data_IF_361413952107
#
_entry.id   IF_361413952107
#
_cell.length_a   1.000
_cell.length_b   1.000
_cell.length_c   1.000
_cell.angle_alpha   90.00
_cell.angle_beta   90.00
_cell.angle_gamma   90.00
#
_symmetry.space_group_name_H-M   'P 1'
#
loop_
_entity.id
_entity.type
_entity.pdbx_description
1 polymer ?
#
# COMPACT_ATOMS: atom_id res chain seq x y z
N UNK A 1 -82.48 4.64 -23.53
CA UNK A 1 -82.79 3.83 -22.26
C UNK A 1 -81.35 2.82 -22.29
N UNK A 2 -80.42 3.36 -21.52
CA UNK A 2 -79.11 2.19 -21.06
C UNK A 2 -78.78 2.83 -20.03
N UNK A 3 -78.45 3.20 -18.95
CA UNK A 3 -77.91 3.41 -17.75
C UNK A 3 -76.55 2.77 -17.99
N UNK A 4 -75.27 3.17 -17.55
CA UNK A 4 -73.81 2.38 -16.91
C UNK A 4 -73.72 3.21 -16.00
N UNK A 5 -73.45 2.16 -14.73
CA UNK A 5 -73.44 2.63 -13.16
C UNK A 5 -71.89 2.78 -13.14
N UNK A 6 -71.51 3.52 -11.82
CA UNK A 6 -70.11 4.28 -11.59
C UNK A 6 -69.72 2.85 -10.46
N UNK A 7 -68.36 2.98 -10.93
CA UNK A 7 -67.32 2.42 -9.50
C UNK A 7 -66.45 3.35 -9.40
N UNK A 8 -66.56 3.86 -8.16
CA UNK A 8 -65.63 4.66 -7.49
C UNK A 8 -64.75 3.89 -6.41
N UNK A 9 -62.90 3.73 -7.12
CA UNK A 9 -62.13 2.99 -5.93
C UNK A 9 -61.45 4.07 -5.46
N UNK A 10 -61.99 3.92 -3.47
CA UNK A 10 -61.76 4.78 -2.63
C UNK A 10 -60.06 4.42 -2.43
N UNK A 11 -58.59 5.03 -2.58
CA UNK A 11 -56.90 5.01 -2.34
C UNK A 11 -57.30 5.35 -1.02
N UNK A 12 -57.35 4.57 -0.42
CA UNK A 12 -56.53 4.98 1.51
C UNK A 12 -55.00 4.92 1.46
N UNK A 13 -54.82 6.41 1.46
CA UNK A 13 -53.13 7.19 1.56
C UNK A 13 -52.94 6.33 3.04
N UNK A 14 -51.96 5.68 2.96
CA UNK A 14 -50.93 5.15 4.27
C UNK A 14 -49.61 6.20 4.10
N UNK A 15 -50.01 7.61 4.94
CA UNK A 15 -48.96 8.56 5.56
C UNK A 15 -47.69 7.40 6.29
N UNK A 16 -46.26 7.39 5.59
CA UNK A 16 -45.57 7.03 6.01
C UNK A 16 -44.43 7.82 6.83
N UNK A 17 -44.62 7.75 7.93
CA UNK A 17 -43.55 8.77 8.70
C UNK A 17 -42.02 8.45 8.52
N UNK A 18 -41.25 9.23 7.22
CA UNK A 18 -40.25 9.14 7.43
C UNK A 18 -39.40 9.27 8.56
N UNK A 19 -38.79 8.70 9.62
CA UNK A 19 -37.64 8.83 10.21
C UNK A 19 -36.28 9.06 9.56
N UNK A 20 -36.27 10.43 9.36
CA UNK A 20 -34.97 10.86 8.99
C UNK A 20 -33.79 9.62 9.86
N UNK A 21 -32.89 8.96 9.32
CA UNK A 21 -31.19 8.99 9.72
C UNK A 21 -30.97 9.51 10.27
N UNK A 22 -30.69 9.49 11.53
CA UNK A 22 -29.92 10.39 12.62
C UNK A 22 -28.34 10.15 12.08
N UNK A 23 -27.36 11.44 12.35
CA UNK A 23 -25.88 11.15 12.13
C UNK A 23 -25.71 10.17 12.81
N UNK A 24 -25.08 9.69 11.46
CA UNK A 24 -24.22 8.21 11.65
C UNK A 24 -23.18 8.54 13.22
N UNK A 25 -22.99 7.81 13.99
CA UNK A 25 -22.35 7.88 15.38
C UNK A 25 -20.73 8.02 14.64
N UNK A 26 -19.86 8.78 14.85
CA UNK A 26 -18.97 8.82 14.02
C UNK A 26 -18.46 7.83 14.84
N UNK A 27 -17.89 6.87 13.69
CA UNK A 27 -16.64 5.72 13.78
C UNK A 27 -15.42 6.02 14.84
N UNK A 28 -15.07 5.16 15.26
CA UNK A 28 -13.81 5.51 16.46
C UNK A 28 -12.56 5.72 15.15
N UNK A 29 -11.68 6.80 15.90
CA UNK A 29 -10.59 6.74 14.94
C UNK A 29 -9.90 5.19 14.76
N UNK A 30 -9.62 5.11 13.70
CA UNK A 30 -9.10 3.28 13.54
C UNK A 30 -7.88 3.21 14.34
N UNK A 31 -7.45 2.26 14.96
CA UNK A 31 -6.50 2.26 16.00
C UNK A 31 -5.06 1.14 15.17
N UNK A 32 -5.32 0.74 13.68
CA UNK A 32 -4.30 -0.04 13.30
C UNK A 32 -3.79 0.58 12.06
N UNK A 33 -2.43 0.87 11.62
CA UNK A 33 -2.56 0.46 10.44
C UNK A 33 -1.55 -0.93 10.02
N UNK A 34 -2.84 -1.33 9.28
CA UNK A 34 -2.27 -2.88 8.58
C UNK A 34 -1.58 -2.90 6.85
N UNK A 35 -0.54 -2.62 7.56
CA UNK A 35 0.87 -2.37 6.58
C UNK A 35 1.25 -3.50 5.65
N UNK A 36 0.41 -4.27 4.84
CA UNK A 36 0.05 -5.58 4.04
C UNK A 36 1.52 -5.29 3.01
N UNK A 37 2.40 -6.14 2.70
CA UNK A 37 3.08 -6.47 1.68
C UNK A 37 2.82 -7.73 0.60
N UNK A 38 2.60 -7.43 -0.59
CA UNK A 38 2.31 -8.77 -1.35
C UNK A 38 3.81 -8.75 -2.56
N UNK A 39 4.43 -10.16 -1.98
CA UNK A 39 5.30 -10.38 -3.32
C UNK A 39 4.79 -10.72 -4.39
N UNK A 40 5.51 -10.15 -5.52
CA UNK A 40 5.15 -11.22 -6.96
C UNK A 40 6.14 -11.36 -7.51
N UNK A 41 6.39 -12.79 -8.75
CA UNK A 41 7.45 -13.75 -9.23
C UNK A 41 7.15 -13.99 -10.59
N UNK A 42 8.04 -13.66 -11.16
CA UNK A 42 7.90 -14.02 -12.59
C UNK A 42 8.96 -15.14 -13.31
N UNK A 43 8.45 -16.24 -13.00
CA UNK A 43 9.87 -16.92 -13.36
C UNK A 43 10.40 -17.31 -14.49
N UNK A 44 10.28 -17.09 -15.86
CA UNK A 44 11.09 -16.83 -16.75
C UNK A 44 12.10 -15.41 -16.69
N UNK A 45 11.78 -14.54 -16.04
CA UNK A 45 12.99 -13.52 -15.68
C UNK A 45 13.68 -13.79 -14.32
N UNK A 46 13.19 -14.77 -13.75
CA UNK A 46 13.43 -14.66 -12.00
C UNK A 46 13.00 -13.24 -11.41
N UNK A 47 12.38 -12.51 -12.20
CA UNK A 47 11.96 -11.34 -11.21
C UNK A 47 11.00 -11.03 -10.58
N UNK A 48 11.03 -10.29 -9.51
CA UNK A 48 10.82 -9.84 -8.06
C UNK A 48 9.83 -8.60 -8.34
N UNK A 49 9.07 -8.67 -7.68
CA UNK A 49 8.43 -7.24 -7.16
C UNK A 49 7.62 -6.81 -5.96
N UNK A 50 7.21 -5.75 -5.14
CA UNK A 50 6.40 -5.74 -4.09
C UNK A 50 5.39 -5.02 -4.38
N UNK A 51 4.57 -5.12 -3.87
CA UNK A 51 3.15 -3.95 -3.84
C UNK A 51 2.58 -3.95 -2.52
N UNK A 52 2.22 -2.43 -2.08
CA UNK A 52 2.07 -2.38 -1.03
C UNK A 52 0.63 -1.33 -1.11
N UNK A 53 0.40 -0.69 -1.64
CA UNK A 53 -1.12 -0.52 -2.91
C UNK A 53 -1.54 -1.19 -4.00
N UNK A 54 -2.64 -1.00 -4.37
CA UNK A 54 -3.00 -1.82 -5.68
C UNK A 54 -2.14 -0.70 -6.71
N UNK A 55 -2.27 -1.40 -7.58
CA UNK A 55 -1.75 -0.97 -9.03
C UNK A 55 -3.06 -0.39 -9.73
N UNK A 56 -2.58 0.29 -10.76
CA UNK A 56 -3.53 1.11 -11.53
C UNK A 56 -4.52 0.72 -12.41
N UNK A 57 -4.10 -1.12 -12.40
CA UNK A 57 -5.24 -1.99 -13.14
C UNK A 57 -5.62 -2.89 -12.24
N UNK A 58 -5.08 -2.71 -10.81
CA UNK A 58 -5.49 -3.78 -10.15
C UNK A 58 -5.53 -4.96 -10.12
N UNK A 59 -4.85 -5.53 -10.70
CA UNK A 59 -3.92 -6.80 -11.04
C UNK A 59 -3.39 -7.49 -9.48
N UNK A 60 -2.08 -5.86 -9.28
CA UNK A 60 -1.36 -6.48 -8.29
C UNK A 60 -1.94 -5.32 -7.07
N UNK A 61 -2.31 -5.74 -6.34
CA UNK A 61 -2.59 -5.32 -4.70
C UNK A 61 -2.31 -5.99 -3.72
N UNK A 62 -2.12 -5.09 -2.32
CA UNK A 62 -2.34 -5.43 -1.38
C UNK A 62 -3.41 -4.99 -0.23
N UNK A 63 -3.85 -5.73 0.60
CA UNK A 63 -4.98 -5.20 1.49
C UNK A 63 -4.67 -4.16 2.47
N UNK A 64 -3.67 -3.59 2.20
CA UNK A 64 -2.88 -2.05 3.66
C UNK A 64 -4.53 -1.12 3.70
N UNK A 65 -4.88 -1.74 4.70
CA UNK A 65 -5.77 -0.59 5.63
C UNK A 65 -5.20 0.07 6.83
N UNK A 66 -6.53 0.97 7.39
CA UNK A 66 -6.46 1.32 8.60
C UNK A 66 -7.51 0.68 9.45
N UNK A 67 -7.74 0.25 10.39
CA UNK A 67 -9.49 -0.69 10.88
C UNK A 67 -8.94 -0.44 12.83
N UNK A 68 -9.97 -1.26 13.50
CA UNK A 68 -9.92 -1.36 14.53
C UNK A 68 -9.05 -2.82 15.06
N UNK A 69 -8.83 -3.46 14.16
CA UNK A 69 -8.08 -4.70 14.32
C UNK A 69 -7.22 -5.28 13.65
N UNK A 70 -5.94 -6.07 14.59
CA UNK A 70 -5.20 -6.10 13.57
C UNK A 70 -5.04 -7.63 12.36
N UNK A 71 -4.87 -7.04 11.31
CA UNK A 71 -4.63 -8.38 9.95
C UNK A 71 -3.72 -9.09 10.54
N UNK A 72 -4.17 -10.18 10.05
CA UNK A 72 -2.92 -11.20 10.48
C UNK A 72 -2.42 -12.30 9.16
N UNK A 73 -3.13 -11.96 8.07
CA UNK A 73 -2.31 -12.49 6.84
C UNK A 73 -2.80 -11.28 5.59
N UNK A 74 -1.64 -11.14 4.74
CA UNK A 74 -2.11 -10.18 3.59
C UNK A 74 -3.30 -10.78 2.53
N UNK A 75 -3.59 -9.59 2.04
CA UNK A 75 -4.66 -10.11 0.85
C UNK A 75 -4.24 -9.40 -0.15
N UNK A 76 -3.32 -10.54 -0.77
CA UNK A 76 -2.87 -9.99 -2.03
C UNK A 76 -3.92 -10.41 -3.28
N UNK A 77 -3.74 -9.57 -4.37
CA UNK A 77 -4.02 -9.70 -5.72
C UNK A 77 -3.53 -11.02 -6.56
N UNK A 78 -4.19 -11.66 -7.51
CA UNK A 78 -4.29 -12.69 -8.11
C UNK A 78 -2.87 -12.77 -8.52
N UNK A 79 -2.29 -11.50 -9.02
CA UNK A 79 -1.30 -11.23 -10.19
C UNK A 79 -1.69 -11.15 -11.42
N UNK A 80 -1.25 -11.87 -12.69
CA UNK A 80 -1.55 -11.70 -13.99
C UNK A 80 -1.66 -12.63 -14.97
N UNK A 81 -1.00 -13.70 -14.50
CA UNK A 81 -0.60 -15.00 -15.01
C UNK A 81 0.66 -15.25 -15.25
N UNK A 82 1.72 -14.33 -15.14
CA UNK A 82 3.07 -14.24 -15.81
C UNK A 82 3.40 -13.85 -13.76
N UNK A 83 2.58 -13.10 -13.72
CA UNK A 83 3.40 -12.81 -12.19
C UNK A 83 2.32 -13.07 -11.08
N UNK A 84 2.92 -14.52 -10.29
CA UNK A 84 1.88 -15.29 -9.20
C UNK A 84 2.49 -14.39 -8.11
N UNK A 85 1.40 -14.16 -6.66
CA UNK A 85 2.46 -14.14 -5.36
C UNK A 85 2.87 -14.87 -5.04
N UNK A 86 3.55 -14.71 -4.09
CA UNK A 86 4.65 -15.18 -3.43
C UNK A 86 4.71 -15.46 -1.96
N UNK A 87 3.53 -16.30 -1.31
CA UNK A 87 2.81 -16.49 0.05
C UNK A 87 4.56 -16.13 1.21
N UNK A 88 5.16 -16.65 0.94
CA UNK A 88 6.19 -16.83 2.16
C UNK A 88 7.29 -15.44 2.20
N UNK A 89 6.78 -14.40 1.01
CA UNK A 89 7.63 -13.27 1.21
C UNK A 89 6.77 -11.78 1.25
N UNK A 90 5.35 -12.20 1.45
CA UNK A 90 4.38 -11.37 1.45
C UNK A 90 4.00 -11.53 2.96
N UNK A 91 3.11 -10.31 3.36
CA UNK A 91 3.12 -10.18 5.18
C UNK A 91 2.37 -9.04 5.78
N UNK A 92 1.96 -8.97 6.80
CA UNK A 92 1.33 -7.67 7.16
C UNK A 92 2.00 -7.18 8.66
N UNK A 93 2.52 -6.26 9.01
CA UNK A 93 2.97 -5.30 9.75
C UNK A 93 1.85 -4.50 10.43
N UNK A 94 1.26 -5.43 11.45
CA UNK A 94 -0.11 -4.51 11.88
C UNK A 94 0.53 -3.94 13.26
N UNK A 95 0.38 -1.78 13.00
CA UNK A 95 1.24 -0.63 13.66
C UNK A 95 -0.08 -0.17 14.41
N UNK A 96 0.45 -0.20 16.04
CA UNK A 96 -0.95 0.52 16.36
C UNK A 96 0.10 2.29 16.38
N UNK A 97 -1.61 2.80 15.87
CA UNK A 97 -1.52 4.49 15.61
C UNK A 97 -1.85 5.25 16.63
N UNK A 98 -1.98 4.77 17.71
CA UNK A 98 -1.54 5.37 19.10
C UNK A 98 -0.40 5.16 19.87
N UNK A 99 0.19 4.19 19.31
CA UNK A 99 2.06 4.39 20.32
C UNK A 99 2.76 5.12 19.82
N UNK A 100 2.71 6.07 19.19
CA UNK A 100 3.52 7.51 18.85
C UNK A 100 2.51 8.05 17.78
N UNK A 101 3.88 9.24 17.50
CA UNK A 101 3.15 10.44 16.60
C UNK A 101 3.49 10.32 15.21
N UNK A 102 4.59 9.39 14.84
CA UNK A 102 5.46 8.97 13.81
C UNK A 102 5.31 8.16 13.30
N UNK A 103 4.92 7.44 12.06
CA UNK A 103 5.13 6.61 11.52
C UNK A 103 6.77 6.38 10.61
N UNK A 104 7.45 5.63 10.98
CA UNK A 104 9.01 5.84 10.48
C UNK A 104 8.83 4.18 9.46
N UNK A 105 8.76 5.18 8.49
CA UNK A 105 8.33 4.28 7.07
C UNK A 105 9.85 4.21 7.23
N UNK A 106 10.01 2.22 6.93
CA UNK A 106 11.34 1.97 6.36
C UNK A 106 11.69 0.79 5.16
N UNK A 107 12.23 1.31 4.66
CA UNK A 107 12.37 0.79 3.00
C UNK A 107 13.78 -0.35 3.11
N UNK A 108 13.42 -1.56 2.76
CA UNK A 108 14.28 -2.20 2.70
C UNK A 108 14.98 -2.69 0.99
N UNK A 109 15.89 -2.34 0.72
CA UNK A 109 15.94 -3.20 -0.97
C UNK A 109 17.06 -4.05 -1.44
N UNK A 110 16.90 -5.08 -1.90
CA UNK A 110 17.77 -6.37 -1.78
C UNK A 110 17.73 -6.60 -3.15
N UNK A 111 19.16 -7.22 -3.69
CA UNK A 111 19.70 -7.28 -5.09
C UNK A 111 20.01 -8.58 -5.31
N UNK A 112 19.97 -9.53 -6.03
CA UNK A 112 20.66 -10.66 -6.96
C UNK A 112 21.44 -10.66 -8.07
N UNK A 113 22.58 -10.54 -7.82
CA UNK A 113 23.74 -11.07 -8.75
C UNK A 113 23.38 -11.82 -9.85
N UNK A 114 23.03 -13.13 -9.17
CA UNK A 114 22.32 -13.89 -10.49
C UNK A 114 21.46 -13.99 -11.11
N UNK A 115 20.91 -13.58 -10.56
CA UNK A 115 19.27 -13.15 -11.26
C UNK A 115 19.20 -11.62 -11.93
N UNK A 116 20.19 -10.82 -11.68
CA UNK A 116 19.91 -9.61 -11.64
C UNK A 116 18.74 -9.21 -11.34
N UNK A 117 18.05 -8.89 -10.25
CA UNK A 117 16.98 -8.22 -9.92
C UNK A 117 16.99 -7.70 -8.65
N UNK A 118 16.45 -6.77 -9.01
CA UNK A 118 16.12 -5.90 -7.17
C UNK A 118 14.56 -6.67 -6.86
N UNK A 119 14.39 -6.33 -5.05
CA UNK A 119 13.08 -6.05 -4.33
C UNK A 119 13.16 -5.42 -3.69
N UNK A 120 11.83 -4.97 -3.23
CA UNK A 120 12.03 -4.15 -2.11
C UNK A 120 10.88 -4.56 -1.16
N UNK A 121 11.39 -3.69 0.28
CA UNK A 121 10.10 -4.49 0.89
C UNK A 121 10.12 -3.43 2.21
N UNK A 122 9.13 -3.16 2.50
CA UNK A 122 8.47 -1.79 3.65
C UNK A 122 7.38 -2.42 5.05
N UNK A 123 7.58 -3.92 5.22
CA UNK A 123 6.60 -4.42 6.14
C UNK A 123 7.79 -5.39 6.49
N UNK A 124 7.15 -6.93 7.47
CA UNK A 124 7.27 -8.64 6.99
C UNK A 124 7.37 -9.20 6.04
N UNK A 125 8.31 -10.29 5.75
CA UNK A 125 7.81 -11.36 5.28
C UNK A 125 7.43 -12.29 6.48
N UNK A 126 6.84 -13.38 5.81
CA UNK A 126 6.76 -14.57 7.10
C UNK A 126 7.61 -15.37 8.02
N UNK A 127 8.71 -15.26 7.07
CA UNK A 127 10.34 -15.94 7.15
C UNK A 127 11.57 -14.91 8.09
N UNK A 128 10.33 -13.45 8.01
CA UNK A 128 11.80 -12.11 8.54
C UNK A 128 13.10 -12.07 7.80
N UNK A 129 13.27 -12.90 6.40
CA UNK A 129 15.09 -12.74 6.13
C UNK A 129 14.93 -10.95 5.48
N UNK A 130 13.76 -10.83 5.08
CA UNK A 130 13.45 -9.41 4.23
C UNK A 130 12.94 -8.80 5.21
N UNK A 131 12.62 -8.71 6.33
CA UNK A 131 11.82 -7.83 7.12
C UNK A 131 12.31 -6.23 7.22
N UNK A 132 11.68 -5.06 6.74
CA UNK A 132 11.86 -3.75 7.31
C UNK A 132 11.47 -3.35 8.76
N UNK A 133 11.82 -2.34 9.25
CA UNK A 133 12.05 -1.80 10.63
C UNK A 133 11.05 -0.90 11.09
N UNK A 134 9.96 -1.24 9.93
CA UNK A 134 8.98 0.04 10.08
C UNK A 134 7.86 0.25 11.02
N UNK A 135 7.74 0.93 11.94
CA UNK A 135 7.19 1.27 13.31
C UNK A 135 6.25 2.19 13.17
N UNK A 136 5.94 2.61 14.55
CA UNK A 136 5.16 3.69 14.97
C UNK A 136 5.45 3.78 16.77
N UNK A 137 6.26 5.55 16.76
CA UNK A 137 6.79 5.72 18.07
C UNK A 137 6.96 7.67 17.83
N UNK A 138 7.28 7.93 19.07
CA UNK A 138 7.01 9.24 19.45
C UNK A 138 8.72 9.96 19.30
N UNK A 139 9.50 9.11 18.81
CA UNK A 139 11.11 9.30 17.85
C UNK A 139 10.53 9.10 16.57
N UNK A 140 11.30 10.12 15.49
CA UNK A 140 11.86 10.01 14.35
C UNK A 140 12.83 9.17 14.42
N UNK A 141 12.94 8.24 13.73
CA UNK A 141 13.57 7.52 13.19
C UNK A 141 15.19 8.03 11.85
N UNK A 142 16.44 7.91 12.38
CA UNK A 142 17.56 8.75 11.72
C UNK A 142 17.03 8.81 9.87
N UNK A 143 16.91 10.03 9.55
CA UNK A 143 16.63 9.08 7.73
C UNK A 143 18.13 8.39 7.31
N UNK A 144 17.29 8.03 6.25
CA UNK A 144 18.37 6.69 5.59
C UNK A 144 19.07 5.66 6.57
N UNK A 145 18.69 5.43 7.37
CA UNK A 145 19.20 4.88 8.85
C UNK A 145 18.53 3.30 8.52
N UNK A 146 17.80 2.84 7.77
CA UNK A 146 16.50 1.75 7.10
C UNK A 146 17.06 0.25 7.91
N UNK A 147 16.49 -0.15 9.31
CA UNK A 147 16.42 -1.47 9.96
C UNK A 147 16.20 -2.81 9.04
N UNK A 148 16.96 -3.16 8.24
CA UNK A 148 16.76 -4.28 7.06
C UNK A 148 17.07 -5.36 7.91
N UNK A 149 16.68 -6.78 7.88
CA UNK A 149 16.31 -7.92 7.31
C UNK A 149 18.13 -8.40 6.84
N UNK A 150 18.88 -9.30 7.25
CA UNK A 150 20.02 -10.00 6.22
C UNK A 150 19.98 -10.25 4.83
N UNK A 151 18.59 -10.97 4.40
CA UNK A 151 18.64 -11.71 2.98
C UNK A 151 19.33 -12.96 3.47
N UNK A 152 18.85 -13.63 2.26
CA UNK A 152 19.06 -14.73 2.65
C UNK A 152 20.70 -15.75 1.84
N UNK A 153 21.31 -14.30 1.18
CA UNK A 153 22.13 -15.02 0.60
C UNK A 153 22.84 -15.11 -0.58
N UNK A 154 21.55 -15.12 -1.30
CA UNK A 154 20.70 -14.97 -2.61
C UNK A 154 20.70 -13.53 -3.46
N UNK A 155 19.81 -12.82 -2.08
CA UNK A 155 19.34 -11.93 -2.11
C UNK A 155 19.96 -11.44 -0.73
N UNK A 156 21.17 -9.80 -1.55
CA UNK A 156 22.23 -8.88 -0.42
C UNK A 156 21.04 -8.01 -0.06
N UNK A 157 21.36 -7.59 0.48
CA UNK A 157 20.78 -6.03 1.13
C UNK A 157 21.53 -4.94 0.45
N UNK A 158 21.23 -3.87 -0.22
CA UNK A 158 21.89 -2.66 -0.79
C UNK A 158 21.42 -1.53 -0.06
N UNK A 159 22.48 -1.37 1.26
CA UNK A 159 22.15 0.10 1.61
C UNK A 159 21.82 1.34 1.42
N UNK A 160 22.60 1.80 -0.07
CA UNK A 160 22.60 3.08 -0.92
C UNK A 160 21.05 3.18 -1.32
N UNK A 161 19.99 1.71 -0.88
CA UNK A 161 18.79 2.20 -1.56
C UNK A 161 17.67 1.56 -0.36
N UNK A 162 18.52 1.17 0.71
CA UNK A 162 17.46 1.36 1.85
C UNK A 162 17.16 2.61 2.28
N UNK A 163 15.90 3.12 2.59
CA UNK A 163 15.46 4.42 3.53
C UNK A 163 14.90 4.26 4.49
N UNK A 164 15.08 5.41 5.49
CA UNK A 164 14.23 5.60 6.59
C UNK A 164 13.39 7.03 6.49
N UNK A 165 11.87 7.53 6.38
CA UNK A 165 11.42 8.41 6.34
C UNK A 165 10.80 8.19 7.46
N UNK A 166 9.97 9.20 8.21
CA UNK A 166 9.13 9.77 9.50
C UNK A 166 7.76 10.31 9.30
N UNK A 167 7.09 9.89 8.77
CA UNK A 167 5.41 10.80 8.48
C UNK A 167 5.19 11.07 9.71
N UNK A 168 4.87 12.44 10.29
CA UNK A 168 4.44 13.24 11.29
C UNK A 168 2.46 12.58 10.97
N UNK A 169 1.79 11.81 11.75
CA UNK A 169 0.96 11.33 11.23
C UNK A 169 -0.60 12.48 12.41
N UNK A 170 0.14 13.17 12.94
CA UNK A 170 -0.23 14.70 13.34
C UNK A 170 -1.23 15.64 12.49
N UNK A 171 -0.16 16.01 11.18
CA UNK A 171 0.03 16.78 10.39
C UNK A 171 -0.81 16.79 8.98
N UNK A 172 -2.30 15.78 9.28
CA UNK A 172 -2.96 14.99 8.11
C UNK A 172 -3.93 14.62 8.50
N UNK A 173 -4.90 14.19 7.72
CA UNK A 173 -6.03 13.46 7.67
C UNK A 173 -6.21 12.34 6.96
N UNK A 174 -4.86 12.21 6.05
CA UNK A 174 -4.53 11.20 4.99
C UNK A 174 -3.30 10.72 5.29
N UNK A 175 -2.56 9.30 5.88
CA UNK A 175 -1.56 8.87 4.92
C UNK A 175 -1.24 8.60 3.77
N UNK A 176 -0.80 9.22 2.94
CA UNK A 176 -0.77 8.64 1.56
C UNK A 176 0.44 8.04 1.14
N UNK A 177 0.09 7.08 1.08
CA UNK A 177 1.23 5.74 0.64
C UNK A 177 1.66 5.65 -1.06
N UNK A 178 2.79 6.02 -1.62
CA UNK A 178 2.64 5.97 -2.93
C UNK A 178 3.97 4.79 -3.04
N UNK A 179 3.39 4.31 -4.20
CA UNK A 179 4.10 2.79 -4.77
C UNK A 179 4.89 3.36 -6.22
N UNK A 180 5.79 3.12 -6.65
CA UNK A 180 6.33 3.73 -7.71
C UNK A 180 7.03 2.37 -8.37
N UNK A 181 6.55 1.89 -9.59
CA UNK A 181 7.23 1.08 -9.73
C UNK A 181 8.07 0.77 -10.88
N UNK A 182 9.24 0.65 -11.15
CA UNK A 182 9.99 1.31 -12.48
C UNK A 182 10.85 -0.40 -13.19
N UNK A 183 10.93 -0.08 -14.33
CA UNK A 183 11.47 -1.72 -14.76
C UNK A 183 12.89 -1.08 -15.64
N UNK A 184 13.36 -2.21 -15.87
CA UNK A 184 15.08 -2.16 -16.97
C UNK A 184 14.39 -3.12 -17.75
N UNK A 185 14.31 -2.63 -19.03
CA UNK A 185 14.55 -3.64 -20.68
C UNK A 185 16.34 -4.76 -20.60
N UNK A 186 16.81 -3.68 -19.89
CA UNK A 186 17.69 -4.64 -20.28
C UNK A 186 18.39 -5.61 -18.87
N UNK A 187 18.33 -5.45 -17.96
CA UNK A 187 18.05 -6.30 -16.94
C UNK A 187 16.70 -7.74 -16.76
N UNK A 188 15.67 -7.02 -17.61
CA UNK A 188 14.40 -7.89 -17.53
C UNK A 188 13.54 -7.70 -15.98
N UNK A 189 14.06 -6.79 -15.31
CA UNK A 189 13.81 -6.48 -14.06
C UNK A 189 12.98 -5.49 -13.60
N UNK A 190 11.91 -5.45 -12.36
CA UNK A 190 11.22 -4.85 -11.36
C UNK A 190 12.06 -4.13 -10.39
N UNK A 191 12.01 -2.70 -10.42
CA UNK A 191 12.31 -2.24 -8.84
C UNK A 191 10.96 -1.35 -8.08
N UNK A 192 10.61 -1.21 -6.87
CA UNK A 192 9.65 -0.89 -6.63
C UNK A 192 10.08 0.04 -5.02
N UNK A 193 10.03 1.24 -5.58
CA UNK A 193 10.24 2.05 -4.42
C UNK A 193 8.96 2.80 -3.97
N UNK A 194 8.67 3.14 -2.40
CA UNK A 194 7.86 3.76 -1.25
C UNK A 194 8.52 5.04 -1.04
N UNK A 195 9.79 5.20 -0.80
CA UNK A 195 10.45 6.18 0.19
C UNK A 195 11.73 6.61 -1.25
N UNK A 196 11.99 7.71 -1.25
CA UNK A 196 13.06 8.48 -1.87
C UNK A 196 13.67 10.03 -1.63
N UNK A 197 14.24 10.22 -1.48
CA UNK A 197 15.30 11.60 -1.27
C UNK A 197 15.00 12.38 -2.64
N UNK A 198 14.04 12.07 -3.27
CA UNK A 198 13.96 13.73 -4.61
C UNK A 198 14.76 13.13 -5.25
N UNK A 199 15.23 12.45 -5.53
CA UNK A 199 16.12 12.20 -7.14
C UNK A 199 15.40 10.79 -7.80
N UNK A 200 16.14 10.17 -9.02
CA UNK A 200 15.05 8.99 -10.00
C UNK A 200 14.53 8.35 -9.42
N UNK A 201 14.73 7.65 -8.29
CA UNK A 201 13.92 6.43 -7.61
C UNK A 201 13.39 7.17 -6.40
N UNK A 202 12.29 7.46 -6.45
CA UNK A 202 11.68 8.33 -5.51
C UNK A 202 10.08 7.97 -5.51
N UNK A 203 9.62 7.81 -4.13
CA UNK A 203 8.21 8.01 -4.49
C UNK A 203 7.40 8.67 -3.15
N UNK A 204 6.58 9.92 -3.69
CA UNK A 204 6.04 10.57 -2.84
C UNK A 204 5.23 10.57 -1.65
N UNK A 205 5.15 9.52 -0.68
CA UNK A 205 4.87 8.83 0.55
C UNK A 205 4.76 10.13 1.18
N UNK A 206 3.63 10.45 1.87
CA UNK A 206 3.27 11.69 2.70
C UNK A 206 1.97 11.46 3.86
N UNK A 207 2.12 12.69 4.17
CA UNK A 207 0.67 12.82 5.48
C UNK A 207 0.03 14.22 5.01
N UNK A 208 -0.96 14.19 4.63
CA UNK A 208 -1.18 15.52 4.24
C UNK A 208 -3.16 15.58 4.62
N UNK A 209 -3.65 16.91 4.03
CA UNK A 209 -5.25 16.99 4.55
C UNK A 209 -5.74 16.46 2.95
N UNK A 210 -5.32 15.84 2.45
CA UNK A 210 -5.88 15.88 0.99
C UNK A 210 -5.76 13.90 0.50
N UNK A 211 -6.36 13.24 0.40
CA UNK A 211 -6.10 12.02 -0.52
C UNK A 211 -5.67 12.29 -1.72
N UNK A 212 -4.02 11.95 -1.76
CA UNK A 212 -3.89 11.97 -3.25
C UNK A 212 -3.89 11.10 -4.14
N UNK A 213 -4.76 11.29 -5.49
CA UNK A 213 -5.33 10.52 -6.56
C UNK A 213 -4.55 9.49 -7.04
N UNK A 214 -2.82 10.16 -7.30
CA UNK A 214 -1.74 9.37 -8.61
C UNK A 214 -0.69 9.19 -7.60
N UNK A 215 0.32 8.52 -8.05
CA UNK A 215 1.24 8.29 -7.34
C UNK A 215 2.32 9.44 -7.90
N UNK A 216 3.53 10.03 -7.41
CA UNK A 216 4.42 10.82 -7.29
C UNK A 216 5.74 10.56 -7.36
N UNK A 217 5.83 9.73 -8.56
CA UNK A 217 7.21 9.18 -8.79
C UNK A 217 8.40 9.81 -9.59
N UNK A 218 9.53 9.70 -9.00
CA UNK A 218 10.95 9.87 -9.63
C UNK A 218 10.82 9.57 -11.14
N UNK A 219 11.82 9.95 -12.15
CA UNK A 219 11.98 9.74 -13.44
C UNK A 219 12.57 8.29 -13.56
N UNK A 220 13.02 7.52 -12.66
CA UNK A 220 14.12 7.27 -13.18
C UNK A 220 15.22 7.36 -13.66
N UNK A 221 16.55 6.14 -13.63
CA UNK A 221 17.50 6.62 -13.82
C UNK A 221 18.28 5.09 -14.40
N UNK A 222 19.55 5.19 -14.98
CA UNK A 222 20.43 3.71 -15.34
C UNK A 222 19.32 2.77 -15.95
N UNK A 223 18.88 3.18 -16.73
CA UNK A 223 17.95 1.71 -17.57
C UNK A 223 16.70 1.63 -17.08
N UNK A 224 16.18 2.04 -16.07
CA UNK A 224 14.64 1.79 -15.28
C UNK A 224 13.97 2.97 -15.74
N UNK A 225 12.90 2.71 -16.67
CA UNK A 225 11.76 3.69 -16.61
C UNK A 225 10.47 3.62 -15.88
N UNK A 226 9.79 4.54 -14.71
CA UNK A 226 8.49 4.63 -14.86
C UNK A 226 7.62 3.68 -15.30
N UNK A 227 7.00 2.88 -14.75
CA UNK A 227 5.38 1.92 -15.23
C UNK A 227 4.38 2.64 -13.97
N UNK A 228 3.79 3.80 -15.10
CA UNK A 228 2.80 4.24 -14.40
C UNK A 228 1.17 3.29 -13.76
N UNK A 229 1.43 2.40 -14.82
CA UNK A 229 0.12 1.39 -14.89
C UNK A 229 0.06 0.64 -13.47
N UNK A 230 1.40 0.31 -13.03
CA UNK A 230 2.04 -0.99 -11.83
C UNK A 230 1.93 0.08 -10.82
N UNK A 231 2.49 1.54 -11.02
CA UNK A 231 2.69 2.68 -9.83
C UNK A 231 1.04 2.91 -9.02
N UNK A 232 0.88 3.10 -8.27
CA UNK A 232 -0.18 3.55 -7.74
C UNK A 232 -0.27 4.09 -6.19
N UNK A 233 -0.87 4.73 -5.48
CA UNK A 233 -1.45 5.54 -4.48
C UNK A 233 -2.44 4.86 -3.81
N UNK A 234 -2.16 4.94 -2.56
CA UNK A 234 -2.90 4.42 -1.50
C UNK A 234 -3.60 5.57 -0.40
N UNK A 235 -4.57 6.61 -0.33
CA UNK A 235 -4.76 7.13 0.57
C UNK A 235 -5.35 6.70 1.96
N UNK A 236 -4.77 6.72 3.03
CA UNK A 236 -5.49 6.01 3.81
C UNK A 236 -5.97 6.90 5.45
N UNK A 237 -6.97 7.22 5.94
CA UNK A 237 -8.16 8.41 6.64
C UNK A 237 -6.84 7.79 8.05
N UNK A 238 -6.65 8.85 8.62
CA UNK A 238 -6.13 8.96 9.90
C UNK A 238 -6.94 9.45 11.17
N UNK A 239 -8.29 9.70 10.87
CA UNK A 239 -9.37 10.38 11.95
C UNK A 239 -10.77 10.10 11.47
#
# INVERSE_FOLDING_TARGET
MRTRKWLLAAVVGLTAWAFAPGPAAGAAPARYLNLQQCMYYWGPAADHFTTVTPSSDGRFKAGTNVSDTKDTAPACGAGDGNFAPVPILSGVTALDLRSGRYLNLQQCTYFSPSAFDYFTTVGGSQDNRFKAGTNVSDTQDPPNDAVCGSGDGNYVLVPSESYTRSLDLTSGKFLNVHQCLFYSAEHTDHDTKYLGGGGSYSAGSNVSGTADTAPVCGPGAAGYDPIPLLSGVRALPLS
#
